data_IF_907462496943
#
_entry.id   IF_907462496943
#
_cell.length_a   1.000
_cell.length_b   1.000
_cell.length_c   1.000
_cell.angle_alpha   90.00
_cell.angle_beta   90.00
_cell.angle_gamma   90.00
#
_symmetry.space_group_name_H-M   'P 1'
#
loop_
_entity.id
_entity.type
_entity.pdbx_description
1 polymer ?
#
# COMPACT_ATOMS: atom_id res chain seq x y z
N UNK A 1 -5.03 -3.82 20.58
CA UNK A 1 -5.15 -5.07 19.58
C UNK A 1 -3.95 -5.56 19.45
N UNK A 2 -2.38 -4.45 18.87
CA UNK A 2 -1.72 -5.01 18.85
C UNK A 2 -1.00 -6.28 19.92
N UNK A 3 -0.70 -6.02 21.35
CA UNK A 3 -0.87 -6.47 22.46
C UNK A 3 -1.14 -7.83 22.52
N UNK A 4 -2.73 -7.64 22.15
CA UNK A 4 -3.22 -8.90 22.42
C UNK A 4 -2.90 -9.81 20.96
N UNK A 5 -2.52 -9.28 19.72
CA UNK A 5 -2.49 -10.13 18.83
C UNK A 5 -0.78 -10.85 18.54
N UNK A 6 0.00 -10.20 19.49
CA UNK A 6 1.25 -10.58 19.86
C UNK A 6 1.30 -11.43 21.13
N UNK A 7 0.57 -11.67 21.99
CA UNK A 7 0.59 -12.52 22.98
C UNK A 7 0.00 -13.83 22.59
N UNK A 8 -0.81 -13.75 21.23
CA UNK A 8 -1.94 -14.77 20.59
C UNK A 8 -0.82 -15.19 19.42
N UNK A 9 0.53 -14.55 19.28
CA UNK A 9 1.68 -15.39 18.98
C UNK A 9 1.66 -14.82 17.73
N UNK A 10 0.97 -13.92 16.76
CA UNK A 10 0.94 -13.22 15.62
C UNK A 10 2.12 -12.30 15.59
N UNK A 11 2.74 -12.34 14.14
CA UNK A 11 3.92 -11.52 14.18
C UNK A 11 2.92 -10.06 13.58
N UNK A 12 2.97 -9.11 13.84
CA UNK A 12 2.46 -7.84 13.80
C UNK A 12 3.61 -6.44 13.48
N UNK A 13 2.93 -6.08 12.20
CA UNK A 13 4.03 -5.40 11.46
C UNK A 13 3.66 -3.42 11.94
N UNK A 14 4.62 -2.73 11.90
CA UNK A 14 3.90 -1.59 12.47
C UNK A 14 5.00 -0.63 11.77
N UNK A 15 5.07 1.09 11.58
CA UNK A 15 3.54 1.22 11.34
C UNK A 15 2.37 0.77 10.43
N UNK A 16 1.21 0.77 10.62
CA UNK A 16 0.19 1.15 9.55
C UNK A 16 0.43 2.24 8.76
N UNK A 17 0.93 2.12 7.57
CA UNK A 17 0.77 3.18 6.71
C UNK A 17 -0.17 3.04 5.51
N UNK A 18 -0.48 4.16 4.28
CA UNK A 18 -1.19 4.03 3.05
C UNK A 18 -2.53 4.53 3.27
N UNK A 19 -3.07 5.04 4.57
CA UNK A 19 -4.25 5.86 4.65
C UNK A 19 -4.09 6.82 3.80
N UNK A 20 -4.89 7.42 2.96
CA UNK A 20 -5.10 8.85 2.64
C UNK A 20 -6.50 9.18 1.89
N UNK A 21 -6.59 10.07 1.75
CA UNK A 21 -8.15 10.74 1.17
C UNK A 21 -8.11 10.05 -0.52
N UNK A 22 -9.06 8.65 -0.58
CA UNK A 22 -9.45 8.40 -1.82
C UNK A 22 -10.05 9.47 -2.62
N UNK A 23 -10.89 10.11 -1.99
CA UNK A 23 -11.13 11.14 -2.93
C UNK A 23 -10.26 11.89 -4.06
N UNK A 24 -9.15 11.87 -3.78
CA UNK A 24 -8.29 12.58 -4.32
C UNK A 24 -6.99 11.64 -4.65
N UNK A 25 -7.33 10.57 -5.55
CA UNK A 25 -6.52 9.51 -6.00
C UNK A 25 -5.22 9.98 -6.47
N UNK A 26 -4.99 11.20 -7.30
CA UNK A 26 -3.89 11.70 -7.43
C UNK A 26 -3.08 12.03 -6.47
N UNK A 27 -2.97 11.83 -5.18
CA UNK A 27 -2.23 11.49 -4.09
C UNK A 27 -1.38 10.61 -3.76
N UNK A 28 -2.33 9.27 -4.24
CA UNK A 28 -1.75 7.96 -4.31
C UNK A 28 0.25 7.90 -4.50
N UNK A 29 0.07 8.65 -5.54
CA UNK A 29 1.63 8.09 -5.65
C UNK A 29 2.70 9.44 -5.15
N UNK A 30 2.45 10.58 -4.51
CA UNK A 30 2.92 10.71 -3.33
C UNK A 30 3.34 10.41 -1.52
N UNK A 31 1.97 10.22 -1.59
CA UNK A 31 2.23 8.82 -0.22
C UNK A 31 2.64 7.35 -0.65
N UNK A 32 2.98 6.75 -1.38
CA UNK A 32 3.46 5.85 -1.66
C UNK A 32 4.87 6.52 -1.86
N UNK A 33 5.40 6.93 -2.23
CA UNK A 33 6.62 7.95 -2.38
C UNK A 33 7.14 8.08 -0.93
N UNK A 34 6.42 8.53 -0.36
CA UNK A 34 6.95 9.59 1.40
C UNK A 34 6.65 7.82 2.30
N UNK A 35 6.38 6.96 1.62
CA UNK A 35 6.33 5.69 2.43
C UNK A 35 7.66 5.30 2.75
N UNK A 36 8.09 4.76 1.03
CA UNK A 36 9.42 4.45 0.63
C UNK A 36 10.68 5.08 1.03
N UNK A 37 10.39 6.23 1.16
CA UNK A 37 11.91 7.09 1.88
C UNK A 37 11.72 7.03 4.12
N UNK A 38 10.00 7.32 4.39
CA UNK A 38 10.30 7.14 5.34
C UNK A 38 9.74 6.38 6.84
N UNK A 39 9.28 4.86 6.17
CA UNK A 39 8.94 3.62 6.65
C UNK A 39 9.51 3.28 7.27
N UNK A 40 9.80 3.22 9.03
CA UNK A 40 10.95 1.74 9.41
C UNK A 40 10.78 0.76 8.69
N UNK A 41 12.07 -0.39 9.02
CA UNK A 41 12.30 -2.07 8.82
C UNK A 41 10.67 -2.42 9.26
N UNK A 42 10.51 -3.23 8.15
CA UNK A 42 9.03 -3.92 8.19
C UNK A 42 7.75 -3.46 8.41
N UNK A 43 7.54 -1.72 7.95
CA UNK A 43 6.51 -0.79 8.14
C UNK A 43 5.68 -1.79 6.80
N UNK A 44 4.45 -1.63 7.36
CA UNK A 44 3.20 -2.13 6.63
C UNK A 44 2.17 -0.72 5.59
N UNK A 45 2.60 -0.80 4.44
CA UNK A 45 1.82 0.15 3.34
C UNK A 45 0.45 -0.67 2.68
N UNK A 46 -0.45 0.03 3.33
CA UNK A 46 -1.56 -0.92 2.54
C UNK A 46 -2.35 -0.06 1.48
N UNK A 47 -2.81 -0.91 0.51
CA UNK A 47 -3.78 -0.08 -0.49
C UNK A 47 -4.39 -1.48 -1.07
N UNK A 48 -5.46 -0.74 -2.08
CA UNK A 48 -6.59 -1.72 -2.73
C UNK A 48 -6.18 -1.98 -4.75
N UNK A 49 -5.29 -1.90 -5.18
CA UNK A 49 -4.63 -1.81 -6.46
C UNK A 49 -5.42 -2.92 -7.23
N UNK A 50 -6.19 -2.76 -8.44
CA UNK A 50 -6.78 -3.71 -9.21
C UNK A 50 -7.65 -2.87 -10.62
N UNK A 51 -7.62 -3.97 -11.31
CA UNK A 51 -9.15 -3.65 -12.14
C UNK A 51 -10.22 -3.31 -11.61
N UNK A 52 -11.15 -2.39 -12.50
CA UNK A 52 -12.44 -2.23 -12.16
C UNK A 52 -13.72 -2.83 -12.86
N UNK A 53 -14.36 -3.63 -12.73
CA UNK A 53 -15.36 -4.20 -13.91
C UNK A 53 -16.85 -3.93 -13.05
N UNK A 54 -17.53 -3.94 -13.66
CA UNK A 54 -18.74 -3.32 -13.28
C UNK A 54 -19.52 -4.31 -12.04
N UNK A 55 -19.22 -4.97 -11.92
CA UNK A 55 -19.71 -6.15 -10.66
C UNK A 55 -19.42 -5.13 -9.35
N UNK A 56 -17.95 -4.51 -9.39
CA UNK A 56 -17.26 -3.66 -8.62
C UNK A 56 -17.91 -2.58 -8.39
N UNK A 57 -17.82 -1.91 -9.24
CA UNK A 57 -18.59 -0.53 -9.56
C UNK A 57 -19.76 -0.69 -9.00
N UNK A 58 -20.80 -2.10 -9.04
CA UNK A 58 -22.29 -2.03 -8.70
C UNK A 58 -22.27 -2.36 -7.04
N UNK A 59 -21.19 -2.66 -6.31
CA UNK A 59 -20.95 -2.70 -5.07
C UNK A 59 -19.88 -1.95 -4.07
N UNK A 60 -18.65 -1.23 -4.58
CA UNK A 60 -18.17 -0.56 -4.06
C UNK A 60 -18.00 1.11 -4.34
N UNK A 61 -17.86 1.85 -3.63
CA UNK A 61 -17.78 3.30 -4.11
C UNK A 61 -16.22 3.78 -4.26
N UNK A 62 -15.17 3.17 -3.52
CA UNK A 62 -14.24 3.20 -3.62
C UNK A 62 -13.09 2.70 -5.07
N UNK A 63 -14.05 2.44 -6.17
CA UNK A 63 -13.61 1.83 -6.75
C UNK A 63 -12.53 2.41 -7.63
N UNK A 64 -12.82 3.59 -8.08
CA UNK A 64 -11.63 4.69 -8.81
C UNK A 64 -10.18 4.52 -8.60
N UNK A 65 -10.06 4.47 -6.88
CA UNK A 65 -8.83 4.68 -6.51
C UNK A 65 -8.03 3.42 -7.01
N UNK A 66 -8.55 2.21 -7.31
CA UNK A 66 -8.10 0.84 -7.26
C UNK A 66 -7.13 0.79 -8.68
N UNK A 67 -7.88 1.38 -9.86
CA UNK A 67 -6.71 1.50 -10.94
C UNK A 67 -5.73 2.40 -10.96
N UNK A 68 -5.84 3.67 -10.65
CA UNK A 68 -4.78 4.38 -10.03
C UNK A 68 -3.93 4.18 -9.04
N UNK A 69 -4.03 3.10 -7.87
CA UNK A 69 -3.20 2.60 -7.39
C UNK A 69 -2.11 1.35 -7.53
N UNK A 70 -2.99 0.66 -8.47
CA UNK A 70 -2.65 -0.31 -9.61
C UNK A 70 -1.19 0.08 -10.69
N UNK A 71 -1.60 1.56 -11.17
CA UNK A 71 -1.00 2.03 -12.69
C UNK A 71 0.62 2.28 -11.64
N UNK A 72 0.40 3.16 -10.32
CA UNK A 72 1.12 3.50 -9.38
C UNK A 72 2.37 2.37 -8.73
N UNK A 73 1.87 1.25 -8.46
CA UNK A 73 2.49 0.00 -8.47
C UNK A 73 3.26 -0.92 -9.56
N UNK A 74 2.34 -0.69 -10.45
CA UNK A 74 2.78 -1.67 -11.96
C UNK A 74 4.45 -0.48 -12.48
N UNK A 75 4.14 0.84 -12.29
CA UNK A 75 5.28 2.25 -13.24
C UNK A 75 6.51 1.61 -12.92
N UNK A 76 7.74 1.46 -13.48
CA UNK A 76 9.16 1.73 -13.85
C UNK A 76 9.58 2.82 -13.18
N UNK A 77 8.39 3.80 -12.36
CA UNK A 77 9.00 5.11 -11.61
C UNK A 77 8.89 4.14 -9.65
N UNK A 78 7.76 3.17 -9.33
CA UNK A 78 7.92 2.77 -8.29
C UNK A 78 9.39 1.72 -7.88
N UNK A 79 9.10 0.78 -9.25
CA UNK A 79 10.70 0.53 -9.07
C UNK A 79 12.06 0.87 -9.08
N UNK A 80 11.80 2.17 -9.50
CA UNK A 80 12.89 3.04 -9.61
C UNK A 80 13.33 3.33 -8.31
N UNK A 81 12.00 3.88 -7.49
CA UNK A 81 11.98 4.88 -6.29
C UNK A 81 12.21 3.51 -5.10
N UNK A 82 12.19 2.14 -5.41
CA UNK A 82 12.72 1.35 -3.97
C UNK A 82 14.24 1.51 -4.26
N UNK A 83 14.87 0.97 -5.80
CA UNK A 83 15.66 0.69 -5.64
C UNK A 83 16.87 1.77 -5.51
N UNK A 84 16.58 3.02 -5.48
CA UNK A 84 17.05 4.24 -5.14
C UNK A 84 16.84 4.48 -3.01
N UNK A 85 16.50 4.11 -2.73
CA UNK A 85 16.04 3.82 -1.11
C UNK A 85 16.87 2.88 -0.57
N UNK A 86 16.77 1.82 -1.52
CA UNK A 86 17.84 0.81 -0.88
C UNK A 86 16.80 -0.04 -0.36
N UNK A 87 15.53 0.18 -0.41
CA UNK A 87 14.09 -0.61 -0.08
C UNK A 87 13.63 -1.96 -0.95
N UNK A 88 13.40 -2.94 0.00
CA UNK A 88 12.74 -4.17 -0.35
C UNK A 88 11.68 -4.62 -0.66
N UNK A 89 10.57 -5.19 -0.89
CA UNK A 89 8.88 -5.49 -0.45
C UNK A 89 9.52 -6.93 -0.45
N UNK A 90 8.92 -6.87 1.67
CA UNK A 90 8.72 -8.49 1.54
C UNK A 90 8.14 -9.08 1.27
N UNK A 91 7.83 -10.10 0.60
CA UNK A 91 6.97 -11.42 -0.08
C UNK A 91 6.28 -12.35 1.23
N UNK A 92 5.51 -12.69 1.21
CA UNK A 92 4.43 -13.35 2.36
C UNK A 92 5.11 -14.79 2.74
N UNK A 93 6.72 -15.04 2.18
CA UNK A 93 7.04 -16.60 2.68
C UNK A 93 8.14 -15.99 3.72
N UNK A 94 8.00 -16.59 4.40
CA UNK A 94 9.07 -16.06 6.05
C UNK A 94 10.33 -16.42 5.55
#
# INVERSE_FOLDING_TARGET
>A
FNRSMQHAGFTVFQPLAGIYNWRQPEKFAAVLQAAVEGLPERGLFMCHPGHVDETLRARDMMQGVREVEFAALASDAFGASLARAGVEILDGKR
#
